data_IF_689760432766
#
_entry.id   IF_689760432766
#
_cell.length_a   1.000
_cell.length_b   1.000
_cell.length_c   1.000
_cell.angle_alpha   90.00
_cell.angle_beta   90.00
_cell.angle_gamma   90.00
#
_symmetry.space_group_name_H-M   'P 1'
#
loop_
_entity.id
_entity.type
_entity.pdbx_description
1 polymer ?
#
# COMPACT_ATOMS: atom_id res chain seq x y z
N UNK A 1 -46.71 16.32 -22.06
CA UNK A 1 -46.91 16.15 -20.34
C UNK A 1 -48.41 16.95 -19.84
N UNK A 2 -48.50 16.85 -18.84
CA UNK A 2 -50.13 17.76 -18.40
C UNK A 2 -49.63 17.60 -16.93
N UNK A 3 -49.74 19.01 -15.84
CA UNK A 3 -50.27 18.55 -14.51
C UNK A 3 -51.71 18.87 -14.20
N UNK A 4 -52.38 17.89 -13.09
CA UNK A 4 -53.01 18.53 -13.03
C UNK A 4 -53.20 20.27 -12.35
N UNK A 5 -54.53 20.50 -11.67
CA UNK A 5 -54.68 21.26 -10.38
C UNK A 5 -53.74 21.20 -9.26
N UNK A 6 -52.69 22.03 -8.64
CA UNK A 6 -51.74 21.72 -7.97
C UNK A 6 -50.67 20.86 -7.92
N UNK A 7 -50.77 19.76 -8.91
CA UNK A 7 -49.85 19.03 -9.66
C UNK A 7 -48.59 19.63 -9.65
N UNK A 8 -47.52 19.80 -9.06
CA UNK A 8 -46.07 20.51 -8.90
C UNK A 8 -44.61 19.05 -9.05
N UNK A 9 -45.60 18.19 -9.00
CA UNK A 9 -44.20 16.69 -8.89
C UNK A 9 -43.70 16.69 -10.52
N UNK A 10 -42.48 15.97 -10.37
CA UNK A 10 -41.87 15.47 -11.39
C UNK A 10 -42.67 14.81 -12.25
N UNK A 11 -42.28 14.85 -13.84
CA UNK A 11 -43.02 13.94 -14.71
C UNK A 11 -41.65 13.64 -15.15
N UNK A 12 -41.73 12.14 -15.23
CA UNK A 12 -40.87 11.25 -16.72
C UNK A 12 -41.55 11.12 -17.68
N UNK A 13 -40.60 11.20 -18.84
CA UNK A 13 -40.44 10.95 -20.12
C UNK A 13 -39.59 9.60 -20.45
N UNK A 14 -40.14 8.43 -21.32
CA UNK A 14 -39.57 7.57 -21.53
C UNK A 14 -39.07 7.60 -22.69
N UNK A 15 -37.35 7.49 -23.46
CA UNK A 15 -37.57 7.47 -24.32
C UNK A 15 -36.58 6.22 -24.68
N UNK A 16 -36.94 5.30 -25.29
CA UNK A 16 -37.06 3.92 -26.39
C UNK A 16 -35.34 3.95 -26.79
N UNK A 17 -34.34 3.81 -26.34
CA UNK A 17 -32.94 3.35 -27.53
C UNK A 17 -33.44 2.22 -28.00
N UNK A 18 -32.85 2.18 -29.31
CA UNK A 18 -32.68 1.31 -29.89
C UNK A 18 -31.37 0.24 -30.53
N UNK A 19 -31.53 -0.61 -29.48
CA UNK A 19 -30.31 -1.64 -29.54
C UNK A 19 -29.86 -2.52 -30.77
N UNK A 20 -28.63 -2.58 -31.24
CA UNK A 20 -28.31 -3.51 -32.53
C UNK A 20 -27.28 -4.29 -31.42
N UNK A 21 -26.08 -4.56 -32.84
CA UNK A 21 -24.75 -5.45 -32.85
C UNK A 21 -23.73 -5.08 -33.60
N UNK A 22 -23.90 -3.42 -34.71
CA UNK A 22 -22.82 -2.97 -34.88
C UNK A 22 -21.79 -1.94 -33.88
N UNK A 23 -20.42 -1.78 -34.15
CA UNK A 23 -19.51 -0.98 -34.04
C UNK A 23 -19.70 0.02 -34.13
N UNK A 24 -20.63 1.70 -33.49
CA UNK A 24 -20.70 2.17 -33.88
C UNK A 24 -20.20 3.58 -33.11
N UNK A 25 -19.88 4.73 -33.26
CA UNK A 25 -19.28 5.83 -32.81
C UNK A 25 -20.65 6.34 -31.85
N UNK A 26 -19.96 7.33 -30.60
CA UNK A 26 -21.24 7.94 -29.61
C UNK A 26 -21.66 8.79 -30.52
N UNK A 27 -23.41 8.85 -30.44
CA UNK A 27 -24.40 9.28 -31.21
C UNK A 27 -24.84 10.08 -30.12
N UNK A 28 -25.31 11.51 -30.68
CA UNK A 28 -26.47 12.45 -29.63
C UNK A 28 -28.24 13.03 -30.54
N UNK A 29 -28.89 12.97 -29.48
CA UNK A 29 -29.87 13.85 -30.13
C UNK A 29 -30.52 14.19 -28.56
N UNK A 30 -31.20 15.29 -29.23
CA UNK A 30 -31.88 16.47 -28.53
C UNK A 30 -33.04 16.41 -28.19
N UNK A 31 -33.45 16.44 -26.67
CA UNK A 31 -34.55 16.71 -26.15
C UNK A 31 -34.82 18.56 -25.75
N UNK A 32 -36.12 19.02 -26.78
CA UNK A 32 -36.54 20.25 -26.09
C UNK A 32 -37.90 20.09 -25.87
N UNK A 33 -38.30 20.89 -24.60
CA UNK A 33 -39.63 21.32 -24.08
C UNK A 33 -40.03 22.56 -24.86
N UNK A 34 -41.04 22.12 -25.52
CA UNK A 34 -42.00 22.98 -26.26
C UNK A 34 -43.21 23.66 -26.14
N UNK A 35 -43.69 24.72 -26.87
CA UNK A 35 -45.15 24.59 -26.56
C UNK A 35 -45.79 24.76 -25.16
N UNK A 36 -45.34 25.35 -24.05
CA UNK A 36 -45.43 25.77 -22.73
C UNK A 36 -47.18 26.59 -22.80
N UNK A 37 -48.12 25.53 -22.23
CA UNK A 37 -49.42 26.93 -22.04
C UNK A 37 -49.16 27.05 -20.35
N UNK A 38 -49.66 28.38 -20.32
CA UNK A 38 -49.98 28.84 -19.19
C UNK A 38 -48.52 28.82 -18.03
N UNK A 39 -47.75 28.96 -18.72
CA UNK A 39 -46.17 29.05 -18.09
C UNK A 39 -45.27 29.40 -18.85
N UNK A 40 -44.12 29.44 -18.19
CA UNK A 40 -42.58 30.14 -18.66
C UNK A 40 -41.64 28.34 -19.00
N UNK A 41 -40.80 28.00 -19.81
CA UNK A 41 -39.92 27.36 -20.63
C UNK A 41 -38.79 27.63 -19.00
N UNK A 42 -38.36 27.52 -18.34
CA UNK A 42 -36.93 26.79 -17.04
C UNK A 42 -36.18 27.42 -18.13
N UNK A 43 -34.80 28.05 -17.94
CA UNK A 43 -33.00 27.85 -18.05
C UNK A 43 -33.00 26.16 -18.55
N UNK A 44 -33.20 25.46 -18.11
CA UNK A 44 -32.76 23.68 -18.29
C UNK A 44 -34.28 23.02 -19.06
N UNK A 45 -34.62 24.13 -20.34
CA UNK A 45 -35.40 23.82 -20.97
C UNK A 45 -35.00 22.19 -22.37
N UNK A 46 -33.72 22.27 -22.45
CA UNK A 46 -32.91 21.50 -23.50
C UNK A 46 -32.28 20.83 -22.74
N UNK A 47 -32.14 19.43 -23.18
CA UNK A 47 -31.21 18.29 -22.96
C UNK A 47 -30.68 17.63 -24.44
N UNK A 48 -29.25 17.35 -24.02
CA UNK A 48 -28.57 16.73 -25.35
C UNK A 48 -28.11 15.32 -24.89
N UNK A 49 -28.50 14.01 -25.18
CA UNK A 49 -28.48 12.82 -25.05
C UNK A 49 -27.53 12.09 -25.67
N UNK A 50 -26.42 11.79 -24.97
CA UNK A 50 -25.28 10.66 -25.72
C UNK A 50 -25.88 8.98 -25.69
N UNK A 51 -25.73 8.54 -26.94
CA UNK A 51 -25.88 7.18 -26.83
C UNK A 51 -24.35 6.66 -27.16
N UNK A 52 -24.00 5.68 -25.96
CA UNK A 52 -22.93 5.21 -26.06
C UNK A 52 -23.08 3.99 -26.49
N UNK A 53 -22.17 3.23 -27.52
CA UNK A 53 -21.74 1.84 -28.22
C UNK A 53 -21.83 0.59 -27.09
N UNK A 54 -22.07 -0.49 -27.53
CA UNK A 54 -21.59 -1.31 -26.21
C UNK A 54 -21.33 -2.49 -26.59
N UNK A 55 -21.18 -2.17 -28.17
CA UNK A 55 -21.17 -3.65 -28.95
C UNK A 55 -19.69 -3.93 -29.53
N UNK A 56 -18.35 -3.09 -29.11
CA UNK A 56 -17.19 -3.52 -29.18
C UNK A 56 -16.78 -5.20 -28.53
N UNK A 57 -15.92 -5.70 -29.63
CA UNK A 57 -15.39 -6.78 -28.97
C UNK A 57 -14.37 -6.57 -28.02
N UNK A 58 -13.64 -5.75 -28.14
CA UNK A 58 -12.37 -4.95 -27.05
C UNK A 58 -10.91 -5.65 -27.37
N UNK A 59 -9.80 -5.11 -26.73
CA UNK A 59 -8.85 -4.66 -27.21
C UNK A 59 -8.48 -6.04 -25.94
N UNK A 60 -7.65 -7.10 -26.30
CA UNK A 60 -7.20 -8.07 -24.95
C UNK A 60 -5.28 -7.62 -24.61
N UNK A 61 -5.29 -7.37 -23.31
CA UNK A 61 -3.73 -6.89 -22.98
C UNK A 61 -3.86 -7.82 -21.95
N UNK A 62 -2.11 -7.72 -21.58
CA UNK A 62 -1.53 -8.44 -20.40
C UNK A 62 -1.78 -7.61 -19.19
N UNK A 63 -1.79 -8.20 -18.22
CA UNK A 63 -1.88 -7.26 -17.31
C UNK A 63 -0.99 -5.85 -16.39
N UNK A 64 0.41 -6.32 -16.90
CA UNK A 64 1.40 -5.50 -16.82
C UNK A 64 2.47 -6.82 -17.54
N UNK A 65 3.61 -5.32 -18.00
CA UNK A 65 4.87 -5.84 -19.27
C UNK A 65 6.04 -6.52 -18.43
N UNK A 66 5.78 -6.74 -16.75
CA UNK A 66 7.15 -7.19 -16.62
C UNK A 66 6.34 -7.84 -15.09
N UNK A 67 7.15 -8.67 -14.72
CA UNK A 67 6.99 -9.49 -13.18
C UNK A 67 8.00 -10.18 -12.79
N UNK A 68 8.07 -10.27 -11.58
CA UNK A 68 8.97 -10.17 -10.52
C UNK A 68 8.85 -11.31 -9.80
N UNK A 69 9.62 -12.74 -9.86
CA UNK A 69 9.33 -13.00 -8.57
C UNK A 69 10.25 -14.45 -8.13
N UNK A 70 10.41 -15.03 -7.08
CA UNK A 70 11.14 -15.77 -6.84
C UNK A 70 11.19 -17.36 -7.60
N UNK A 71 12.22 -18.15 -7.24
CA UNK A 71 12.34 -19.16 -8.18
C UNK A 71 11.99 -20.28 -7.11
N UNK A 72 11.31 -19.83 -6.05
CA UNK A 72 10.74 -20.70 -4.54
C UNK A 72 9.84 -21.68 -4.88
N UNK A 73 9.76 -22.14 -6.34
CA UNK A 73 8.35 -23.56 -6.88
C UNK A 73 7.02 -22.61 -6.71
N UNK A 74 7.00 -21.62 -6.64
CA UNK A 74 5.78 -20.87 -6.78
C UNK A 74 4.63 -21.23 -8.27
N UNK A 75 3.88 -21.01 -8.33
CA UNK A 75 2.56 -21.05 -9.38
C UNK A 75 2.85 -19.23 -9.70
N UNK A 76 2.92 -18.44 -10.95
CA UNK A 76 3.10 -17.30 -11.01
C UNK A 76 1.39 -17.08 -11.92
N UNK A 77 0.48 -16.39 -11.84
CA UNK A 77 -0.56 -15.91 -12.12
C UNK A 77 -0.22 -14.57 -12.60
N UNK A 78 -0.99 -14.74 -14.20
CA UNK A 78 -0.74 -13.74 -15.42
C UNK A 78 -1.85 -13.81 -15.64
N UNK A 79 -2.70 -12.57 -15.17
CA UNK A 79 -3.85 -11.62 -15.70
C UNK A 79 -3.77 -11.20 -16.81
N UNK A 80 -4.82 -11.51 -17.36
CA UNK A 80 -5.34 -11.01 -19.36
C UNK A 80 -6.42 -10.60 -19.19
N UNK A 81 -6.65 -8.90 -19.72
CA UNK A 81 -8.17 -8.02 -19.53
C UNK A 81 -8.06 -8.21 -20.98
N UNK A 82 -9.58 -7.85 -20.96
CA UNK A 82 -10.41 -7.46 -21.97
C UNK A 82 -11.36 -6.07 -21.74
N UNK A 83 -10.64 -5.14 -22.83
CA UNK A 83 -11.13 -3.53 -22.33
C UNK A 83 -11.84 -2.76 -23.69
N UNK A 84 -12.30 -1.89 -23.22
CA UNK A 84 -12.31 -0.91 -24.49
C UNK A 84 -13.92 -1.85 -25.00
N UNK A 85 -14.20 -2.89 -24.79
CA UNK A 85 -15.76 -3.72 -25.21
C UNK A 85 -15.62 -4.51 -24.31
N UNK A 86 -16.69 -5.62 -24.43
CA UNK A 86 -16.77 -7.07 -23.84
C UNK A 86 -17.85 -7.40 -24.75
N UNK A 87 -18.58 -7.24 -25.91
CA UNK A 87 -19.89 -7.81 -26.57
C UNK A 87 -19.10 -9.03 -26.87
N UNK A 88 -19.89 -9.89 -27.26
CA UNK A 88 -19.66 -11.23 -27.64
C UNK A 88 -18.67 -12.25 -27.35
N UNK A 89 -18.19 -13.50 -27.59
CA UNK A 89 -17.60 -14.36 -27.17
C UNK A 89 -15.91 -14.14 -28.24
N UNK A 90 -14.75 -14.21 -27.44
CA UNK A 90 -13.81 -13.85 -27.94
C UNK A 90 -12.61 -14.88 -27.63
N UNK A 91 -11.71 -15.12 -28.65
CA UNK A 91 -10.27 -15.89 -28.11
C UNK A 91 -9.03 -15.42 -27.91
N UNK A 92 -8.03 -15.79 -27.65
CA UNK A 92 -7.25 -14.81 -27.86
C UNK A 92 -5.69 -16.18 -27.41
N UNK A 93 -4.63 -16.49 -28.35
CA UNK A 93 -3.77 -17.72 -27.86
C UNK A 93 -2.45 -16.98 -26.92
N UNK A 94 -2.07 -17.74 -26.51
CA UNK A 94 -0.81 -17.30 -25.42
C UNK A 94 0.42 -18.74 -25.72
N UNK A 95 1.40 -17.66 -25.35
CA UNK A 95 2.58 -19.09 -25.65
C UNK A 95 3.70 -18.28 -24.88
N UNK A 96 4.66 -18.99 -24.34
CA UNK A 96 5.67 -19.22 -23.50
C UNK A 96 6.93 -19.18 -24.84
N UNK A 97 8.19 -18.57 -24.09
CA UNK A 97 9.25 -18.82 -24.43
C UNK A 97 10.41 -18.43 -23.91
N UNK A 98 11.11 -18.88 -23.94
CA UNK A 98 12.88 -19.25 -23.43
C UNK A 98 13.49 -17.30 -23.38
N UNK A 99 14.04 -17.02 -22.52
CA UNK A 99 15.13 -15.70 -22.59
C UNK A 99 16.31 -15.99 -22.00
N UNK A 100 16.68 -15.56 -20.81
CA UNK A 100 17.71 -16.36 -19.95
C UNK A 100 17.48 -17.65 -19.29
N UNK A 101 16.37 -17.57 -19.16
CA UNK A 101 15.93 -18.86 -18.31
C UNK A 101 15.57 -19.85 -19.46
N UNK A 102 15.73 -21.05 -19.27
CA UNK A 102 15.40 -22.12 -19.84
C UNK A 102 14.43 -23.61 -19.54
N UNK A 103 12.89 -24.13 -20.31
CA UNK A 103 12.42 -24.28 -20.28
C UNK A 103 12.85 -26.07 -19.84
N UNK A 104 13.86 -26.70 -20.59
CA UNK A 104 14.75 -27.56 -20.66
C UNK A 104 16.03 -27.68 -19.83
N UNK A 105 16.29 -28.76 -19.79
CA UNK A 105 17.65 -29.29 -19.54
C UNK A 105 17.79 -29.84 -18.36
N UNK A 106 18.56 -30.06 -17.59
CA UNK A 106 18.89 -30.88 -16.20
C UNK A 106 18.65 -29.80 -15.25
N UNK A 107 18.38 -28.88 -15.46
CA UNK A 107 17.89 -27.83 -14.39
C UNK A 107 17.17 -26.92 -15.23
N UNK A 108 15.77 -26.82 -15.50
CA UNK A 108 14.72 -25.94 -16.25
C UNK A 108 14.15 -25.21 -14.99
N UNK A 109 13.77 -24.04 -15.09
CA UNK A 109 13.75 -22.92 -14.63
C UNK A 109 12.19 -22.66 -14.12
N UNK A 110 11.48 -23.61 -15.58
CA UNK A 110 9.95 -22.91 -15.68
C UNK A 110 9.34 -24.20 -16.79
N UNK A 111 7.76 -24.40 -16.35
CA UNK A 111 7.40 -25.37 -17.37
C UNK A 111 6.46 -24.69 -18.29
N UNK A 112 7.28 -25.20 -19.51
CA UNK A 112 6.93 -24.52 -20.97
C UNK A 112 5.27 -24.67 -21.25
N UNK A 113 4.59 -23.53 -21.46
CA UNK A 113 3.07 -23.51 -21.96
C UNK A 113 2.82 -23.01 -22.79
N UNK A 114 1.50 -23.04 -23.82
CA UNK A 114 0.77 -22.77 -24.53
C UNK A 114 -0.26 -22.99 -24.98
N UNK A 115 -1.41 -22.28 -25.14
CA UNK A 115 -3.09 -22.34 -25.04
C UNK A 115 -4.00 -21.32 -26.00
N UNK A 116 -5.07 -21.32 -25.36
CA UNK A 116 -6.04 -20.36 -25.79
C UNK A 116 -7.04 -19.90 -24.97
N UNK A 117 -6.83 -18.62 -24.27
CA UNK A 117 -8.03 -17.81 -23.77
C UNK A 117 -9.70 -17.78 -24.26
N UNK A 118 -10.49 -18.50 -23.63
CA UNK A 118 -12.05 -17.71 -24.03
C UNK A 118 -12.53 -16.93 -23.07
N UNK A 119 -12.43 -16.08 -23.93
CA UNK A 119 -13.70 -14.95 -22.71
C UNK A 119 -15.56 -14.95 -23.34
N UNK A 120 -16.10 -15.12 -22.23
CA UNK A 120 -17.54 -15.07 -22.92
C UNK A 120 -18.27 -13.61 -22.80
N UNK A 121 -19.67 -13.22 -23.64
CA UNK A 121 -20.10 -11.91 -23.76
C UNK A 121 -19.85 -11.68 -22.13
N UNK A 122 -19.37 -10.58 -22.07
CA UNK A 122 -19.03 -9.24 -20.98
C UNK A 122 -18.07 -9.86 -19.89
N UNK A 123 -16.92 -10.85 -20.45
CA UNK A 123 -16.52 -10.93 -19.38
C UNK A 123 -15.07 -10.20 -19.92
N UNK A 124 -14.61 -9.67 -19.11
CA UNK A 124 -13.68 -8.87 -19.02
C UNK A 124 -11.81 -9.15 -18.65
N UNK A 125 -11.90 -10.01 -17.98
CA UNK A 125 -10.83 -10.99 -17.93
C UNK A 125 -10.61 -12.12 -17.47
N UNK A 126 -9.31 -12.85 -18.17
CA UNK A 126 -8.98 -14.12 -18.06
C UNK A 126 -7.64 -14.27 -17.39
N UNK A 127 -7.27 -15.07 -17.09
CA UNK A 127 -5.62 -16.05 -16.25
C UNK A 127 -5.28 -16.69 -16.83
N UNK A 128 -3.59 -16.92 -16.84
CA UNK A 128 -2.49 -17.86 -17.20
C UNK A 128 -2.09 -18.21 -16.22
N UNK A 129 -1.64 -19.56 -16.10
CA UNK A 129 -1.01 -20.01 -14.55
C UNK A 129 0.26 -20.67 -15.41
N UNK A 130 0.87 -20.38 -14.39
CA UNK A 130 2.90 -20.55 -15.02
C UNK A 130 3.39 -21.11 -14.12
N UNK A 131 3.89 -22.74 -14.23
CA UNK A 131 4.70 -22.98 -12.79
C UNK A 131 5.97 -22.97 -12.77
N UNK A 132 6.79 -21.78 -11.83
CA UNK A 132 8.04 -22.24 -11.99
C UNK A 132 8.76 -23.39 -11.20
N UNK A 133 10.08 -23.67 -11.82
CA UNK A 133 10.70 -24.75 -10.70
C UNK A 133 11.81 -24.77 -9.87
N UNK A 134 11.84 -24.73 -8.71
CA UNK A 134 12.51 -24.83 -7.42
C UNK A 134 14.34 -25.76 -7.65
N UNK A 135 15.34 -24.69 -7.79
CA UNK A 135 16.59 -25.62 -7.45
C UNK A 135 17.64 -24.72 -6.37
N UNK A 136 18.49 -25.24 -6.29
CA UNK A 136 19.50 -24.89 -5.04
C UNK A 136 20.85 -24.73 -5.32
N UNK A 137 21.01 -24.03 -6.84
CA UNK A 137 22.09 -23.35 -7.65
C UNK A 137 21.86 -21.88 -6.98
N UNK A 138 22.61 -21.03 -7.43
CA UNK A 138 22.80 -19.73 -7.06
C UNK A 138 23.60 -19.17 -8.43
N UNK A 139 22.13 -18.83 -9.09
CA UNK A 139 22.25 -18.04 -10.28
C UNK A 139 22.04 -16.70 -10.30
N UNK A 140 21.90 -15.86 -11.39
CA UNK A 140 21.83 -14.70 -11.40
C UNK A 140 19.92 -14.14 -11.45
N UNK A 141 19.31 -12.85 -11.78
CA UNK A 141 18.41 -13.17 -12.03
C UNK A 141 18.06 -13.21 -13.63
N UNK A 142 16.95 -14.36 -14.39
CA UNK A 142 16.79 -14.93 -15.29
C UNK A 142 15.53 -14.40 -15.70
N UNK A 143 15.45 -14.84 -17.01
CA UNK A 143 13.96 -14.56 -17.72
C UNK A 143 13.06 -15.25 -18.96
N UNK A 144 12.46 -15.41 -18.86
CA UNK A 144 11.24 -15.74 -19.87
C UNK A 144 10.32 -15.14 -20.39
N UNK A 145 9.87 -14.75 -21.43
CA UNK A 145 8.50 -14.31 -22.21
C UNK A 145 7.65 -15.04 -22.62
N UNK A 146 5.77 -14.03 -22.06
CA UNK A 146 4.73 -14.68 -22.57
C UNK A 146 4.33 -13.48 -23.43
N UNK A 147 3.89 -14.29 -24.39
CA UNK A 147 3.92 -13.59 -25.57
C UNK A 147 1.37 -13.90 -26.25
N UNK A 148 1.09 -12.74 -26.29
CA UNK A 148 -0.35 -12.89 -26.75
C UNK A 148 -0.75 -13.25 -28.58
N UNK A 149 -1.13 -13.76 -28.87
CA UNK A 149 -1.31 -14.22 -30.26
C UNK A 149 -2.93 -14.51 -31.02
N UNK A 150 -2.64 -14.48 -32.32
CA UNK A 150 -3.96 -15.03 -32.63
C UNK A 150 -5.68 -14.33 -32.62
N UNK A 151 -6.08 -12.89 -32.68
CA UNK A 151 -7.00 -12.96 -31.58
C UNK A 151 -7.99 -13.15 -32.73
N UNK A 152 -9.10 -13.44 -32.16
CA UNK A 152 -10.66 -13.69 -33.20
C UNK A 152 -11.73 -13.19 -32.27
N UNK A 153 -12.77 -13.54 -33.60
CA UNK A 153 -14.00 -12.67 -33.29
C UNK A 153 -14.55 -11.22 -33.17
N UNK A 154 -13.64 -10.59 -34.02
CA UNK A 154 -13.47 -9.00 -33.74
C UNK A 154 -12.59 -8.31 -32.76
N UNK A 155 -11.71 -9.72 -31.43
CA UNK A 155 -11.08 -8.67 -30.18
C UNK A 155 -10.01 -8.47 -31.23
N UNK A 156 -9.09 -7.46 -31.01
CA UNK A 156 -7.42 -6.93 -31.30
C UNK A 156 -6.67 -7.44 -29.72
N UNK A 157 -5.46 -7.28 -30.07
CA UNK A 157 -4.69 -7.40 -28.84
C UNK A 157 -3.72 -6.05 -28.85
N UNK A 158 -3.82 -5.38 -27.45
CA UNK A 158 -3.38 -4.03 -27.33
C UNK A 158 -1.95 -4.60 -26.58
N UNK A 159 -1.76 -3.14 -26.30
CA UNK A 159 -0.59 -2.92 -25.22
C UNK A 159 -0.40 -3.35 -23.82
N UNK A 160 0.37 -3.85 -22.68
CA UNK A 160 1.39 -4.66 -23.69
C UNK A 160 0.68 -6.02 -24.05
N UNK A 161 1.50 -6.83 -25.28
CA UNK A 161 0.86 -7.60 -25.98
C UNK A 161 2.25 -9.04 -25.23
N UNK A 162 3.29 -8.46 -24.92
CA UNK A 162 4.04 -9.22 -24.40
C UNK A 162 4.59 -9.45 -22.61
N UNK A 163 5.01 -9.90 -21.99
CA UNK A 163 5.22 -9.53 -20.72
C UNK A 163 6.77 -10.22 -20.37
N UNK A 164 8.04 -9.50 -20.13
CA UNK A 164 9.09 -10.65 -19.71
C UNK A 164 8.96 -10.39 -17.89
N UNK A 165 9.11 -12.41 -17.44
CA UNK A 165 9.26 -12.60 -16.91
C UNK A 165 10.25 -12.83 -16.15
N UNK A 166 10.50 -12.45 -14.79
CA UNK A 166 12.36 -12.50 -14.36
C UNK A 166 12.00 -13.06 -13.39
N UNK A 167 12.88 -14.21 -13.09
CA UNK A 167 12.77 -15.44 -12.08
C UNK A 167 13.84 -14.67 -11.16
N UNK A 168 13.29 -14.32 -10.36
CA UNK A 168 14.63 -13.95 -8.64
C UNK A 168 15.30 -15.23 -8.17
N UNK A 169 16.56 -15.96 -8.19
CA UNK A 169 16.68 -16.98 -7.67
C UNK A 169 16.71 -16.50 -6.30
N UNK A 170 16.64 -17.60 -5.57
CA UNK A 170 16.26 -17.89 -4.41
C UNK A 170 17.52 -18.25 -3.24
N UNK A 171 18.22 -18.33 -3.83
CA UNK A 171 19.71 -18.95 -3.04
C UNK A 171 20.64 -17.13 -3.29
N UNK A 172 20.39 -16.23 -4.05
CA UNK A 172 20.57 -14.84 -3.72
C UNK A 172 19.98 -14.02 -3.61
N UNK A 173 20.38 -13.46 -1.98
CA UNK A 173 20.06 -12.39 -1.29
C UNK A 173 20.37 -11.24 -2.63
N UNK A 174 18.90 -10.26 -3.14
CA UNK A 174 19.19 -8.67 -3.25
C UNK A 174 19.79 -8.47 -4.13
N UNK A 175 19.76 -8.82 -5.83
CA UNK A 175 20.49 -8.31 -6.59
C UNK A 175 19.34 -8.26 -7.96
N UNK A 176 19.79 -6.69 -8.53
CA UNK A 176 20.28 -6.06 -8.20
C UNK A 176 19.62 -4.92 -6.86
N UNK A 177 20.62 -4.05 -6.33
CA UNK A 177 20.07 -3.52 -5.45
C UNK A 177 18.96 -2.67 -5.46
N UNK A 178 17.75 -2.33 -4.49
CA UNK A 178 16.63 -2.16 -5.07
C UNK A 178 15.40 -2.51 -5.50
N UNK A 179 16.01 -4.21 -6.03
CA UNK A 179 15.35 -5.61 -6.25
C UNK A 179 14.22 -5.64 -4.91
N UNK A 180 13.12 -6.30 -5.10
CA UNK A 180 12.19 -6.38 -4.20
C UNK A 180 12.47 -7.40 -3.35
N UNK A 181 12.34 -7.47 -1.97
CA UNK A 181 12.36 -8.84 -0.71
C UNK A 181 11.77 -9.23 -1.05
N UNK A 182 11.86 -10.49 -1.39
CA UNK A 182 10.76 -11.54 -1.62
C UNK A 182 10.91 -12.63 -0.80
N UNK A 183 11.38 -12.41 0.15
CA UNK A 183 11.85 -13.22 1.39
C UNK A 183 10.86 -12.44 2.63
N UNK A 184 10.71 -11.47 2.61
CA UNK A 184 9.87 -10.15 3.10
C UNK A 184 7.77 -10.74 2.83
N UNK A 185 7.66 -12.08 2.95
CA UNK A 185 6.52 -12.87 2.43
C UNK A 185 5.52 -12.14 3.97
N UNK A 186 4.51 -11.35 3.87
CA UNK A 186 3.29 -11.20 4.97
C UNK A 186 2.19 -12.30 4.85
N UNK A 187 2.81 -12.92 3.86
CA UNK A 187 1.13 -14.02 3.21
C UNK A 187 0.17 -13.31 2.83
N UNK A 188 -1.08 -13.07 3.79
CA UNK A 188 -2.08 -12.40 3.28
C UNK A 188 -2.61 -11.02 3.36
N UNK A 189 -0.99 -10.20 3.92
CA UNK A 189 -0.32 -8.79 3.38
C UNK A 189 -0.67 -8.39 4.82
N UNK A 190 0.23 -7.37 5.49
CA UNK A 190 -0.20 -6.47 7.01
C UNK A 190 -1.31 -5.65 6.38
N UNK A 191 -2.56 -5.68 7.62
CA UNK A 191 -3.72 -5.57 7.02
C UNK A 191 -3.45 -4.62 8.59
N UNK A 192 -3.38 -2.95 8.47
CA UNK A 192 -3.83 -2.08 9.35
C UNK A 192 -4.74 -0.97 8.96
N UNK A 193 -5.57 -0.59 10.45
CA UNK A 193 -6.90 0.39 10.68
C UNK A 193 -6.50 1.84 10.71
N UNK A 194 -5.35 1.76 10.43
CA UNK A 194 -4.78 3.42 11.00
C UNK A 194 -3.84 3.68 10.22
N UNK A 195 -2.91 4.81 10.32
CA UNK A 195 -1.68 5.05 9.44
C UNK A 195 -0.74 4.26 10.42
N UNK A 196 0.35 4.22 10.04
CA UNK A 196 1.92 3.78 10.17
C UNK A 196 2.70 5.35 9.80
N UNK A 197 2.90 5.90 10.82
CA UNK A 197 3.93 7.17 10.63
C UNK A 197 5.61 6.82 10.65
N UNK A 198 5.76 5.31 11.63
CA UNK A 198 7.44 5.07 11.43
C UNK A 198 7.16 3.18 11.23
N UNK A 199 8.43 3.24 10.73
CA UNK A 199 9.09 1.99 10.29
C UNK A 199 10.56 1.97 10.67
N UNK A 200 10.88 1.30 11.46
CA UNK A 200 12.01 1.03 11.81
C UNK A 200 12.78 0.06 11.90
N UNK A 201 13.67 -0.98 12.37
CA UNK A 201 14.35 -2.28 11.93
C UNK A 201 15.17 -2.11 13.39
N UNK A 202 14.85 -3.58 14.02
CA UNK A 202 16.20 -3.69 15.61
C UNK A 202 16.80 -4.15 14.87
N UNK A 203 18.34 -4.70 16.02
CA UNK A 203 19.26 -5.49 16.04
C UNK A 203 19.28 -6.84 15.25
N UNK A 204 18.04 -7.20 15.43
CA UNK A 204 17.58 -8.46 14.96
C UNK A 204 16.91 -8.58 13.64
N UNK A 205 17.29 -7.27 12.80
CA UNK A 205 16.33 -7.22 11.34
C UNK A 205 15.36 -7.33 11.69
N UNK A 206 13.80 -7.27 12.49
CA UNK A 206 12.65 -7.25 12.77
C UNK A 206 11.61 -5.58 12.59
N UNK A 207 11.05 -5.55 11.89
CA UNK A 207 10.33 -4.52 11.75
C UNK A 207 9.80 -3.89 12.64
N UNK A 208 10.19 -2.56 13.25
CA UNK A 208 8.53 -1.99 14.47
C UNK A 208 7.93 -1.09 13.54
N UNK A 209 6.90 -1.22 13.80
CA UNK A 209 5.60 -0.49 12.86
C UNK A 209 5.20 0.48 14.57
N UNK A 210 4.77 2.03 14.15
CA UNK A 210 4.35 2.59 14.64
C UNK A 210 3.63 4.12 14.06
N UNK A 211 2.38 4.24 14.79
CA UNK A 211 1.82 4.80 14.12
C UNK A 211 -0.13 5.34 15.08
N UNK A 212 -0.90 5.66 14.21
CA UNK A 212 -2.33 5.54 15.21
C UNK A 212 -2.73 4.38 14.43
N UNK A 213 -2.82 3.17 14.40
CA UNK A 213 -3.37 2.19 13.98
C UNK A 213 -4.00 1.45 15.69
N UNK A 214 -5.37 0.73 15.59
CA UNK A 214 -5.35 0.36 16.78
C UNK A 214 -5.70 -1.66 16.47
N UNK A 215 -5.59 -1.55 15.12
CA UNK A 215 -5.79 -3.06 14.72
C UNK A 215 -4.46 -3.24 13.45
N UNK A 216 -3.81 -4.79 13.85
CA UNK A 216 -2.70 -5.22 12.66
C UNK A 216 -3.20 -6.43 12.55
N UNK A 217 -3.25 -6.59 11.40
CA UNK A 217 -3.81 -8.07 10.68
C UNK A 217 -4.92 -9.32 11.57
N UNK A 218 -6.12 -8.43 12.29
CA UNK A 218 -7.23 -8.39 13.38
C UNK A 218 -7.05 -8.49 14.97
N UNK A 219 -5.62 -8.64 14.74
CA UNK A 219 -5.45 -8.39 16.24
C UNK A 219 -5.28 -7.39 16.82
N UNK A 220 -6.11 -6.80 18.27
CA UNK A 220 -5.84 -5.37 18.63
C UNK A 220 -4.24 -5.13 18.99
N UNK A 221 -3.61 -4.21 18.68
CA UNK A 221 -2.63 -3.42 18.71
C UNK A 221 -2.66 -2.09 18.36
N UNK A 222 -2.33 -0.90 19.68
CA UNK A 222 -2.69 0.23 19.23
C UNK A 222 -1.67 0.72 19.60
N UNK A 223 -1.17 1.28 18.42
CA UNK A 223 -0.01 1.87 18.07
C UNK A 223 0.85 2.02 17.84
N UNK A 224 1.49 0.75 18.26
CA UNK A 224 2.66 0.12 17.71
C UNK A 224 2.70 -1.78 17.66
N UNK A 225 3.60 -2.27 16.95
CA UNK A 225 3.94 -3.61 16.64
C UNK A 225 5.32 -3.86 15.98
N UNK A 226 5.63 -5.54 16.59
CA UNK A 226 6.40 -6.20 16.19
C UNK A 226 6.06 -6.76 14.73
N UNK A 227 7.11 -7.02 13.86
CA UNK A 227 7.03 -7.75 12.77
C UNK A 227 7.90 -8.49 12.90
N UNK A 228 8.78 -9.93 12.22
CA UNK A 228 9.48 -10.88 11.90
C UNK A 228 10.40 -9.63 11.01
N UNK A 229 11.65 -10.00 10.19
CA UNK A 229 12.56 -9.90 9.37
C UNK A 229 12.13 -10.67 8.01
N UNK A 230 10.76 -11.75 8.20
CA UNK A 230 9.94 -11.85 6.89
C UNK A 230 8.17 -11.42 7.01
N UNK A 231 8.03 -10.43 7.61
CA UNK A 231 6.77 -9.75 7.48
C UNK A 231 6.25 -10.39 8.82
N UNK A 232 5.68 -11.32 9.46
CA UNK A 232 5.13 -11.91 10.17
C UNK A 232 4.75 -11.54 11.53
N UNK A 233 3.89 -11.45 11.69
CA UNK A 233 3.39 -10.40 13.05
C UNK A 233 3.60 -11.39 14.60
N UNK A 234 4.49 -10.73 15.33
CA UNK A 234 4.77 -11.09 16.73
C UNK A 234 3.74 -10.97 17.37
N UNK A 235 3.39 -12.09 17.84
CA UNK A 235 1.92 -12.04 18.61
C UNK A 235 2.41 -12.13 20.30
N UNK A 236 3.43 -12.62 20.67
CA UNK A 236 4.01 -11.87 21.92
C UNK A 236 4.33 -10.36 21.98
N UNK A 237 4.58 -9.84 21.37
CA UNK A 237 5.02 -8.45 21.73
C UNK A 237 3.93 -7.64 22.06
N UNK A 238 3.46 -7.61 23.27
CA UNK A 238 2.05 -6.92 23.90
C UNK A 238 2.43 -5.91 24.33
N UNK A 239 1.48 -4.54 24.05
CA UNK A 239 1.92 -3.30 24.91
C UNK A 239 0.32 -3.19 25.27
N UNK A 240 0.03 -4.12 26.17
CA UNK A 240 -1.51 -4.20 26.42
C UNK A 240 -2.77 -3.54 26.06
N UNK A 241 -2.78 -2.27 26.54
CA UNK A 241 -4.09 -1.04 26.52
C UNK A 241 -3.37 -0.49 25.29
N UNK A 242 -1.98 -0.39 24.20
CA UNK A 242 -1.07 0.38 23.82
C UNK A 242 -0.91 2.28 23.97
N UNK A 243 -0.98 2.35 23.02
CA UNK A 243 -1.20 4.44 23.18
C UNK A 243 -2.27 5.03 23.01
N UNK A 244 -2.70 6.03 23.82
CA UNK A 244 -3.80 6.85 23.98
C UNK A 244 -3.62 8.09 22.79
N UNK A 245 -2.55 7.83 22.08
CA UNK A 245 -2.37 9.06 20.95
C UNK A 245 -1.23 8.47 19.52
N UNK A 246 -0.81 9.59 18.88
CA UNK A 246 0.31 9.05 18.03
C UNK A 246 1.58 8.70 18.14
N UNK A 247 2.36 7.90 18.79
CA UNK A 247 3.83 7.63 18.12
C UNK A 247 4.24 8.26 17.28
N UNK A 248 5.30 9.29 17.01
CA UNK A 248 5.97 10.01 15.82
C UNK A 248 7.00 9.43 15.22
N UNK A 249 8.08 8.58 16.54
CA UNK A 249 9.14 8.09 16.41
C UNK A 249 9.45 6.94 17.60
N UNK A 250 10.41 6.11 17.04
CA UNK A 250 10.87 5.15 17.72
C UNK A 250 12.20 4.61 17.79
N UNK A 251 12.79 4.49 18.65
CA UNK A 251 14.80 4.15 18.72
C UNK A 251 14.60 3.05 19.35
N UNK A 252 15.26 1.83 18.41
CA UNK A 252 15.22 0.36 18.97
C UNK A 252 16.82 0.22 19.78
N UNK A 253 16.96 0.07 20.65
CA UNK A 253 18.03 -0.44 21.57
C UNK A 253 18.67 -1.85 21.74
N UNK A 254 19.97 -1.83 21.83
CA UNK A 254 20.71 -2.92 21.55
C UNK A 254 20.49 -3.87 22.54
N UNK A 255 19.51 -3.73 23.45
CA UNK A 255 18.93 -5.11 24.82
C UNK A 255 17.66 -5.03 24.20
N UNK A 256 17.08 -5.16 23.13
CA UNK A 256 15.94 -5.46 22.41
C UNK A 256 15.08 -4.43 22.73
N UNK A 257 14.66 -3.58 23.82
CA UNK A 257 13.68 -2.40 24.23
C UNK A 257 14.12 -1.04 22.99
N UNK A 258 13.03 -0.57 23.02
CA UNK A 258 13.12 0.63 22.32
C UNK A 258 12.44 2.06 23.20
N UNK A 259 13.02 3.40 23.12
CA UNK A 259 12.48 4.24 23.26
C UNK A 259 11.26 4.88 22.19
N UNK A 260 10.07 4.86 22.63
CA UNK A 260 8.97 5.82 21.69
C UNK A 260 8.96 7.58 22.56
N UNK A 261 8.58 8.22 21.36
CA UNK A 261 8.10 9.33 21.40
C UNK A 261 6.91 9.81 20.48
N UNK A 262 6.33 10.79 20.94
CA UNK A 262 5.18 11.87 19.62
C UNK A 262 4.06 12.46 20.62
N UNK A 263 2.56 11.97 20.62
CA UNK A 263 1.47 12.76 21.21
C UNK A 263 1.41 12.06 22.16
N UNK A 264 1.22 11.14 22.68
CA UNK A 264 0.64 10.23 23.60
C UNK A 264 1.13 10.43 24.89
N UNK A 265 0.06 10.60 25.81
CA UNK A 265 -0.02 10.95 27.56
C UNK A 265 0.05 9.52 28.05
N UNK A 266 -0.07 8.36 28.03
CA UNK A 266 -0.53 7.27 28.31
C UNK A 266 0.06 5.74 27.52
N UNK A 267 1.26 4.93 27.68
CA UNK A 267 1.15 3.31 27.21
C UNK A 267 1.07 2.42 28.42
N UNK A 268 0.19 1.36 28.10
CA UNK A 268 -0.44 0.28 28.71
C UNK A 268 -1.40 0.80 29.91
N UNK A 269 -1.95 1.72 29.84
CA UNK A 269 -2.57 2.44 30.82
C UNK A 269 -1.94 3.26 31.98
N UNK A 270 -0.39 3.26 31.69
CA UNK A 270 0.03 3.93 32.81
C UNK A 270 0.49 5.19 32.23
N UNK A 271 0.58 6.37 32.93
CA UNK A 271 0.65 7.91 32.45
C UNK A 271 2.53 8.13 32.04
N UNK A 272 2.62 8.22 30.98
CA UNK A 272 3.76 8.78 30.22
C UNK A 272 3.83 9.47 29.37
N UNK A 273 4.32 10.80 29.91
CA UNK A 273 4.26 12.21 28.86
C UNK A 273 5.05 12.14 27.51
N UNK A 274 4.84 11.51 26.62
CA UNK A 274 5.47 12.09 25.16
C UNK A 274 6.37 11.23 25.29
N UNK A 275 7.14 10.68 26.26
CA UNK A 275 8.35 9.52 25.78
C UNK A 275 8.06 8.61 26.50
N UNK A 276 8.10 6.94 26.07
CA UNK A 276 8.34 5.62 26.88
C UNK A 276 9.63 4.78 26.88
N UNK A 277 9.58 3.79 27.51
CA UNK A 277 10.79 2.81 27.34
C UNK A 277 9.64 1.81 26.78
N UNK A 278 9.49 0.51 26.10
CA UNK A 278 9.12 -0.73 26.32
C UNK A 278 9.87 -1.24 25.89
N UNK A 279 9.76 -2.69 26.87
CA UNK A 279 10.65 -4.04 26.99
C UNK A 279 10.99 -4.66 25.18
N UNK A 280 11.19 -5.79 25.03
CA UNK A 280 11.81 -6.41 23.95
C UNK A 280 10.43 -7.22 23.89
N UNK A 281 9.59 -7.40 24.26
CA UNK A 281 8.18 -8.32 24.86
C UNK A 281 6.96 -7.40 24.74
N UNK A 282 7.21 -6.37 24.43
CA UNK A 282 6.15 -5.20 24.23
C UNK A 282 5.44 -4.15 25.44
N UNK A 283 5.96 -5.10 26.35
CA UNK A 283 5.48 -4.69 27.89
C UNK A 283 6.35 -3.21 28.48
N UNK A 284 5.18 -1.83 28.87
CA UNK A 284 6.31 -1.05 29.52
C UNK A 284 7.29 -1.27 30.33
N UNK A 285 8.14 -0.91 30.19
CA UNK A 285 9.44 -0.34 31.27
C UNK A 285 8.92 0.24 32.00
N UNK A 286 8.65 -0.05 33.78
CA UNK A 286 8.41 0.39 34.70
C UNK A 286 8.82 1.25 35.23
N UNK A 287 10.42 1.04 35.03
CA UNK A 287 11.88 1.63 35.75
C UNK A 287 11.84 2.57 34.99
N UNK A 288 11.29 2.88 33.86
CA UNK A 288 11.56 4.51 33.24
C UNK A 288 10.35 5.11 33.58
N UNK A 289 10.32 6.25 34.53
CA UNK A 289 9.38 6.77 33.85
C UNK A 289 10.03 8.35 33.98
N UNK A 290 9.56 9.19 32.95
CA UNK A 290 9.53 10.62 32.95
C UNK A 290 9.02 11.43 33.57
N UNK A 291 8.31 10.92 34.63
CA UNK A 291 7.49 12.12 35.52
C UNK A 291 6.59 12.92 34.93
N UNK A 292 7.00 14.03 34.92
CA UNK A 292 5.98 15.46 33.95
C UNK A 292 6.35 15.09 32.67
N UNK A 293 7.69 14.74 32.41
CA UNK A 293 7.89 14.72 30.98
C UNK A 293 7.68 15.99 30.07
N UNK A 294 7.51 15.68 28.98
CA UNK A 294 7.61 17.43 28.15
C UNK A 294 6.47 17.50 28.13
N UNK A 295 6.37 19.03 27.77
CA UNK A 295 4.96 19.70 28.04
C UNK A 295 3.83 19.64 26.76
N UNK A 296 4.71 19.26 25.56
CA UNK A 296 4.33 19.49 24.25
C UNK A 296 4.53 18.62 23.33
N UNK A 297 3.93 18.35 22.15
CA UNK A 297 4.39 17.17 21.23
C UNK A 297 6.01 16.76 21.22
N UNK A 298 6.51 15.67 20.93
CA UNK A 298 7.65 15.50 20.32
C UNK A 298 7.73 15.00 19.04
N UNK A 299 8.48 15.07 18.87
CA UNK A 299 9.03 14.67 17.10
C UNK A 299 9.70 13.33 16.58
N UNK A 300 10.75 13.44 16.84
CA UNK A 300 12.16 12.82 16.93
C UNK A 300 13.07 12.41 17.68
N UNK A 301 13.61 11.44 17.67
CA UNK A 301 14.79 10.60 18.57
C UNK A 301 16.00 10.71 17.59
N UNK A 302 17.12 11.22 18.03
CA UNK A 302 18.20 11.17 17.49
C UNK A 302 19.58 10.59 18.14
N UNK A 303 19.98 9.33 17.99
CA UNK A 303 21.11 9.15 18.80
C UNK A 303 22.26 9.58 18.50
N UNK A 304 22.94 9.53 19.48
CA UNK A 304 24.59 11.10 20.10
C UNK A 304 25.65 9.53 19.28
N UNK A 305 26.77 9.99 19.06
CA UNK A 305 27.69 9.27 19.13
C UNK A 305 28.28 8.64 20.68
N UNK A 306 28.15 9.74 21.52
CA UNK A 306 28.31 9.23 22.97
C UNK A 306 27.32 8.33 24.14
N UNK A 307 26.28 8.08 23.14
CA UNK A 307 25.00 7.09 23.51
C UNK A 307 23.95 7.54 24.29
N UNK A 308 23.96 9.26 24.10
CA UNK A 308 22.99 9.92 24.53
C UNK A 308 21.97 10.28 23.61
N UNK A 309 20.64 10.67 23.31
CA UNK A 309 19.77 10.67 23.08
C UNK A 309 19.70 12.46 22.53
N UNK A 310 19.47 12.89 21.19
CA UNK A 310 18.55 14.59 21.33
C UNK A 310 17.45 13.92 20.77
N UNK A 311 16.38 14.74 21.74
CA UNK A 311 14.74 14.80 21.22
C UNK A 311 14.77 15.91 20.84
N UNK A 312 13.98 16.10 19.74
CA UNK A 312 13.66 17.05 19.39
C UNK A 312 11.90 16.90 19.23
N UNK A 313 11.10 18.35 19.27
CA UNK A 313 9.70 18.66 18.95
C UNK A 313 9.06 20.16 19.37
N UNK A 314 7.60 20.32 19.65
CA UNK A 314 7.05 21.24 20.00
C UNK A 314 7.32 21.74 21.85
N UNK A 315 8.04 21.04 22.14
CA UNK A 315 8.13 21.13 23.75
C UNK A 315 8.66 22.46 24.18
N UNK A 316 8.01 23.02 25.30
CA UNK A 316 8.82 24.46 26.07
C UNK A 316 9.71 23.88 26.86
N UNK A 317 9.16 22.77 27.82
CA UNK A 317 9.46 21.90 29.21
C UNK A 317 10.16 20.62 28.54
N UNK A 318 10.93 19.97 29.61
CA UNK A 318 11.49 18.53 30.16
C UNK A 318 11.31 18.63 31.64
N UNK A 319 10.74 17.62 32.22
CA UNK A 319 10.54 17.73 33.96
C UNK A 319 10.36 18.99 34.09
N UNK A 320 9.77 19.47 33.58
CA UNK A 320 9.82 21.28 34.09
C UNK A 320 10.59 22.34 34.44
N UNK A 321 11.88 21.66 33.73
CA UNK A 321 12.92 22.64 32.71
C UNK A 321 12.96 23.15 31.19
N UNK A 322 12.95 24.45 31.31
CA UNK A 322 12.71 24.73 30.27
C UNK A 322 14.13 24.45 29.20
N UNK A 323 13.53 23.74 28.08
CA UNK A 323 14.13 22.79 26.94
C UNK A 323 13.27 23.54 25.61
N UNK A 324 13.25 24.36 25.31
CA UNK A 324 13.06 24.75 24.13
C UNK A 324 13.34 23.85 22.36
N UNK A 325 12.07 23.13 22.41
CA UNK A 325 12.30 22.62 21.19
C UNK A 325 13.07 21.17 21.32
N UNK A 326 13.94 21.41 21.68
CA UNK A 326 15.39 20.39 21.64
C UNK A 326 15.81 19.69 22.91
N UNK A 327 16.25 18.81 23.61
CA UNK A 327 16.56 18.11 24.77
C UNK A 327 17.48 17.12 24.87
N UNK A 328 18.63 17.20 25.12
CA UNK A 328 19.81 15.57 25.28
C UNK A 328 19.49 14.70 26.81
N UNK A 329 19.29 13.94 26.20
CA UNK A 329 18.83 12.85 27.82
C UNK A 329 19.21 11.73 27.63
N UNK A 330 20.13 11.04 28.30
CA UNK A 330 20.52 9.97 29.03
C UNK A 330 19.57 8.40 28.54
N UNK A 331 19.72 7.29 28.27
CA UNK A 331 18.98 6.27 28.13
C UNK A 331 18.14 6.18 28.95
N UNK A 332 18.03 6.11 30.29
CA UNK A 332 16.79 6.81 31.31
C UNK A 332 15.99 7.91 31.33
N UNK A 333 16.38 8.76 30.38
CA UNK A 333 15.40 9.66 29.97
C UNK A 333 16.00 11.08 31.42
N UNK A 334 17.34 10.86 31.67
CA UNK A 334 17.82 12.13 32.54
C UNK A 334 17.91 13.30 31.53
N UNK A 335 17.80 14.48 32.01
CA UNK A 335 18.38 15.73 31.38
C UNK A 335 20.06 15.78 31.05
N UNK A 336 20.79 15.30 30.28
CA UNK A 336 22.16 15.36 30.66
C UNK A 336 22.66 16.90 29.26
N UNK A 337 21.96 17.54 28.80
CA UNK A 337 21.51 18.78 28.49
C UNK A 337 23.11 19.71 28.93
N UNK A 338 24.14 19.99 27.75
CA UNK A 338 25.20 20.57 28.10
C UNK A 338 24.51 22.03 27.90
N UNK A 339 24.11 22.49 27.35
CA UNK A 339 23.60 24.12 27.37
C UNK A 339 23.08 24.54 28.23
N UNK A 340 22.84 25.93 28.14
CA UNK A 340 21.52 26.76 29.47
C UNK A 340 20.43 26.46 28.42
N UNK A 341 19.00 26.70 29.54
CA UNK A 341 17.81 26.58 28.96
C UNK A 341 17.32 27.67 27.93
N UNK A 342 18.24 28.49 27.65
CA UNK A 342 17.82 29.89 26.78
C UNK A 342 18.42 29.76 25.34
N UNK A 343 19.17 28.47 25.09
CA UNK A 343 19.31 27.93 23.84
C UNK A 343 18.09 27.09 23.30
N UNK A 344 17.72 27.12 22.12
CA UNK A 344 16.08 26.64 21.69
C UNK A 344 15.91 26.77 20.24
N UNK A 345 14.91 26.40 19.92
CA UNK A 345 14.06 26.80 18.88
C UNK A 345 12.55 27.91 19.06
N UNK A 346 12.58 28.89 18.58
CA UNK A 346 11.63 29.74 18.69
C UNK A 346 9.99 29.11 18.00
N UNK A 347 10.39 27.75 17.54
CA UNK A 347 9.28 27.21 16.93
C UNK A 347 9.22 25.75 17.50
N UNK A 348 8.58 24.47 16.34
CA UNK A 348 8.19 23.47 16.33
C UNK A 348 10.10 22.98 15.38
N UNK A 349 10.65 21.97 16.28
CA UNK A 349 11.69 21.12 15.29
C UNK A 349 10.67 20.10 15.33
N UNK A 350 10.43 19.85 13.87
CA UNK A 350 9.94 17.88 13.18
C UNK A 350 11.47 17.19 13.28
N UNK A 351 12.40 17.44 13.01
CA UNK A 351 13.52 16.43 12.84
C UNK A 351 14.44 17.31 12.83
N UNK A 352 15.50 16.07 13.10
CA UNK A 352 16.76 16.17 13.66
C UNK A 352 17.83 15.17 13.20
N UNK A 353 18.97 15.51 12.31
CA UNK A 353 19.61 14.16 11.79
C UNK A 353 21.35 14.77 12.47
N UNK A 354 21.90 13.51 13.31
CA UNK A 354 23.13 13.41 13.42
C UNK A 354 24.06 13.67 11.83
N UNK A 355 24.90 14.41 11.76
CA UNK A 355 25.74 14.44 10.42
C UNK A 355 27.30 13.88 10.72
N UNK A 356 27.88 12.98 9.95
CA UNK A 356 29.04 11.92 10.05
C UNK A 356 30.03 12.75 9.47
#
# INVERSE_FOLDING_TARGET
MSWAHQDVEEKEIQIPIIDNNDVEAAETFEVTLANPMNVILGQSNQIIVSVEDDDDAGEVVLGESDYFLNENGAELTVYVKRQGGAKGNIKVDYSLSDGTASSVGDFPDYVISSGTLYFEDGQNGQSITVQILDDFATENTEFFNLTLSNPAQGAVIGSPAQAKINIVDDETVNVPAGSIDTFFDTGVGVRVNGPIEVIKRDSENNLLLAGEFTVINGILRKGIAKLSDKGELDNEFNVEEGTNGLIKDIFPMSDGSMIVVGDFTKVGGTVRNRIAKINSDGYLNDSFDPGSGFDGGVHSIVPLSDGTLLIVGRFQNYKGKTRRGLVVVDSNALDVTPWSGQMGSAGAVYSAVQLH
#
